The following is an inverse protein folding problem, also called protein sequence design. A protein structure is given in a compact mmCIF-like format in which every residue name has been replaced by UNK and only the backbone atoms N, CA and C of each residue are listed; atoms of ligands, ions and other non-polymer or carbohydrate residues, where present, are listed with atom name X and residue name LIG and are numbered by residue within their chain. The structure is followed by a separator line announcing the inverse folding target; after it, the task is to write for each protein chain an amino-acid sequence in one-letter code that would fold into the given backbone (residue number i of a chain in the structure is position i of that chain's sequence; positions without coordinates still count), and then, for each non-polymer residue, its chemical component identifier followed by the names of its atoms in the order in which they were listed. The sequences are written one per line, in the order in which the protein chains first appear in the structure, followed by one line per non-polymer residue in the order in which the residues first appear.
data_IF_783170954726
#
_entry.id   IF_783170954726
#
_cell.length_a   1.000
_cell.length_b   1.000
_cell.length_c   1.000
_cell.angle_alpha   90.00
_cell.angle_beta   90.00
_cell.angle_gamma   90.00
#
_symmetry.space_group_name_H-M   'P 1'
#
loop_
_entity.id
_entity.type
_entity.pdbx_description
1 polymer ?
#
# COMPACT_ATOMS: atom_id res chain seq x y z
N UNK A 1 10.93 -10.88 4.74
CA UNK A 1 11.37 -9.88 5.85
C UNK A 1 11.41 -8.51 5.60
N UNK A 2 12.25 -8.22 4.69
CA UNK A 2 12.25 -6.28 4.20
C UNK A 2 11.60 -5.98 3.11
N UNK A 3 10.89 -6.47 2.33
CA UNK A 3 9.74 -6.19 1.64
C UNK A 3 8.71 -5.57 2.01
N UNK A 4 8.32 -6.24 2.57
CA UNK A 4 7.14 -6.51 4.03
C UNK A 4 6.59 -5.17 4.74
N UNK A 5 8.25 -5.09 5.22
CA UNK A 5 7.81 -3.94 6.50
C UNK A 5 7.80 -2.44 5.51
N UNK A 6 8.66 -2.44 4.40
CA UNK A 6 8.55 -1.55 3.55
C UNK A 6 7.12 -0.96 3.03
N UNK A 7 6.33 -2.37 2.56
CA UNK A 7 5.64 -1.74 2.40
C UNK A 7 4.18 -1.57 3.44
N UNK A 8 4.39 -2.12 5.06
CA UNK A 8 3.77 -1.29 6.02
C UNK A 8 4.12 -0.01 6.11
N UNK A 9 5.49 0.40 5.93
CA UNK A 9 5.94 1.69 6.46
C UNK A 9 5.27 2.67 5.20
N UNK A 10 5.32 2.11 4.25
CA UNK A 10 4.66 2.82 3.28
C UNK A 10 2.55 2.71 3.35
N UNK A 11 1.96 2.37 3.56
CA UNK A 11 1.12 2.50 4.12
C UNK A 11 0.63 3.28 5.29
N UNK A 12 1.51 2.69 6.62
CA UNK A 12 1.46 3.70 8.21
C UNK A 12 1.92 5.13 7.92
N UNK A 13 2.89 5.59 6.84
CA UNK A 13 3.12 6.78 6.36
C UNK A 13 2.20 7.48 5.66
N UNK A 14 1.41 6.77 4.76
CA UNK A 14 -0.02 7.30 3.88
C UNK A 14 -1.19 7.80 5.22
N UNK A 15 -1.39 7.01 6.13
CA UNK A 15 -2.17 7.20 6.58
C UNK A 15 -2.10 8.36 7.70
N UNK A 16 -0.65 8.40 8.18
CA UNK A 16 -0.43 9.71 9.17
C UNK A 16 -0.47 10.95 8.31
N UNK A 17 -0.19 10.45 6.78
CA UNK A 17 -0.53 11.99 6.04
C UNK A 17 -1.86 11.97 5.56
N UNK A 18 -2.26 11.23 5.77
CA UNK A 18 -4.14 11.24 5.61
C UNK A 18 -4.67 12.02 6.95
N UNK A 19 -4.13 11.60 8.10
CA UNK A 19 -4.59 12.15 9.45
C UNK A 19 -4.78 13.34 9.72
N UNK A 20 -3.26 13.98 8.70
CA UNK A 20 -3.48 15.34 9.03
C UNK A 20 -3.86 16.44 8.34
N UNK A 21 -4.93 15.89 6.80
CA UNK A 21 -5.49 16.59 6.15
C UNK A 21 -6.92 16.72 6.55
N UNK A 22 -8.04 16.21 7.37
CA UNK A 22 -8.92 15.64 7.96
C UNK A 22 -9.59 16.81 8.09
N UNK A 23 -9.06 18.41 7.94
CA UNK A 23 -9.58 19.42 8.49
C UNK A 23 -10.30 20.55 6.92
N UNK A 24 -10.24 20.10 5.83
CA UNK A 24 -10.44 20.97 4.58
C UNK A 24 -10.49 20.41 3.41
N UNK A 25 -11.29 19.72 3.78
CA UNK A 25 -12.10 18.81 1.78
C UNK A 25 -11.53 18.14 1.06
N UNK A 26 -9.83 17.24 1.84
CA UNK A 26 -9.30 16.35 1.15
C UNK A 26 -10.27 14.99 0.98
N UNK A 27 -11.06 14.51 1.05
CA UNK A 27 -12.02 13.29 1.41
C UNK A 27 -11.65 12.62 -0.02
N UNK A 28 -11.87 13.37 -1.04
CA UNK A 28 -11.66 12.52 -2.25
C UNK A 28 -9.99 12.25 -3.02
N UNK A 29 -9.13 12.89 -2.58
CA UNK A 29 -7.73 12.69 -2.35
C UNK A 29 -7.23 11.59 -2.09
N UNK A 30 -7.65 11.34 -0.48
CA UNK A 30 -7.77 10.66 0.33
C UNK A 30 -8.15 9.33 0.27
N UNK A 31 -9.48 8.90 -0.89
CA UNK A 31 -9.97 7.80 -1.04
C UNK A 31 -9.39 7.65 -2.67
N UNK A 32 -8.35 8.42 -3.15
CA UNK A 32 -7.31 7.72 -4.77
C UNK A 32 -6.71 7.30 -3.83
N UNK A 33 -5.57 8.07 -3.27
CA UNK A 33 -4.80 7.85 -2.43
C UNK A 33 -4.44 6.60 -2.02
N UNK A 34 -5.79 5.90 -1.27
CA UNK A 34 -6.23 4.90 -0.67
C UNK A 34 -6.12 3.80 -1.18
N UNK A 35 -6.95 3.71 -2.14
CA UNK A 35 -7.00 3.04 -3.58
C UNK A 35 -5.80 2.65 -4.71
N UNK A 36 -5.50 3.77 -4.39
CA UNK A 36 -4.31 3.29 -5.48
C UNK A 36 -2.96 2.29 -4.64
N UNK A 37 -2.78 3.00 -3.13
CA UNK A 37 -2.12 1.97 -2.48
C UNK A 37 -2.60 0.52 -2.26
N UNK A 38 -3.65 0.59 -1.87
CA UNK A 38 -4.56 -1.16 -1.75
C UNK A 38 -4.42 -1.86 -3.32
N UNK A 39 -4.02 -1.13 -4.69
CA UNK A 39 -3.96 -1.55 -5.63
C UNK A 39 -2.60 -1.97 -5.71
N UNK A 40 -1.59 -1.05 -5.43
CA UNK A 40 0.12 -1.59 -5.67
C UNK A 40 0.59 -2.72 -4.24
N UNK A 41 -0.38 -2.92 -3.18
CA UNK A 41 -0.47 -3.97 -2.06
C UNK A 41 -0.75 -4.64 -2.32
N UNK A 42 -1.87 -5.08 -3.41
CA UNK A 42 -2.30 -6.59 -3.82
C UNK A 42 -1.65 -6.42 -5.13
N UNK A 43 -1.14 -5.56 -5.88
CA UNK A 43 -0.37 -6.24 -7.12
C UNK A 43 0.93 -7.28 -6.60
N UNK A 44 1.77 -6.23 -5.95
CA UNK A 44 3.19 -6.69 -5.37
C UNK A 44 2.57 -8.55 -4.37
N UNK A 45 1.70 -8.08 -3.81
CA UNK A 45 1.30 -9.08 -3.05
C UNK A 45 1.15 -10.58 -3.70
N UNK A 46 0.64 -10.56 -5.25
CA UNK A 46 0.47 -11.56 -6.17
C UNK A 46 1.33 -11.51 -6.69
N UNK A 47 2.66 -10.57 -7.13
CA UNK A 47 3.84 -10.77 -7.82
C UNK A 47 4.54 -11.89 -6.98
N UNK A 48 4.82 -11.25 -5.36
CA UNK A 48 5.59 -11.94 -4.68
C UNK A 48 5.45 -13.78 -4.25
N UNK A 49 3.97 -14.06 -4.43
CA UNK A 49 3.36 -14.96 -4.37
C UNK A 49 3.77 -16.31 -5.81
N UNK A 50 3.26 -15.16 -6.81
CA UNK A 50 3.78 -15.82 -8.47
C UNK A 50 5.43 -16.31 -7.89
N UNK A 51 6.23 -15.15 -8.14
CA UNK A 51 7.50 -15.71 -7.52
C UNK A 51 8.05 -17.04 -6.83
N UNK A 52 7.44 -17.09 -5.78
CA UNK A 52 7.51 -18.22 -5.02
C UNK A 52 7.47 -19.35 -5.27
N UNK A 53 6.25 -19.35 -6.08
CA UNK A 53 5.57 -20.67 -6.97
C UNK A 53 6.63 -21.30 -8.10
N UNK A 54 7.06 -20.56 -8.41
CA UNK A 54 7.82 -20.43 -9.90
C UNK A 54 9.40 -21.15 -9.33
N UNK A 55 9.87 -20.65 -7.92
CA UNK A 55 11.01 -20.90 -7.01
C UNK A 55 11.19 -22.48 -6.48
N UNK A 56 9.66 -23.06 -6.32
CA UNK A 56 9.64 -23.91 -5.98
C UNK A 56 9.25 -25.49 -7.12
N UNK A 57 9.17 -25.32 -8.51
CA UNK A 57 8.89 -25.96 -9.28
C UNK A 57 10.71 -26.34 -10.31
#
# INVERSE_FOLDING_TARGET
MKPLLWLLLLVALAVNISSSFLFDGAQQALISIATGLTALASGITLAVRHRRQRATS
#
